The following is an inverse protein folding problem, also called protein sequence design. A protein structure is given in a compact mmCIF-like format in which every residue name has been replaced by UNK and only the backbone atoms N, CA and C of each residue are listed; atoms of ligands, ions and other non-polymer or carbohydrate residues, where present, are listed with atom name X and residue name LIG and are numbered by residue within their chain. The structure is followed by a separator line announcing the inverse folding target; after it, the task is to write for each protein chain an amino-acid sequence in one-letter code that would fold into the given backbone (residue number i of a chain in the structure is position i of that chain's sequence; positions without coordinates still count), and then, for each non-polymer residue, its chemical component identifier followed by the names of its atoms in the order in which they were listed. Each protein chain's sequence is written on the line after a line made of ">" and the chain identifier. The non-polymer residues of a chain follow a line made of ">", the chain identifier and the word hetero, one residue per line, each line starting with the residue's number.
data_IF_468635192165
#
_entry.id   IF_468635192165
#
_cell.length_a   1.000
_cell.length_b   1.000
_cell.length_c   1.000
_cell.angle_alpha   90.00
_cell.angle_beta   90.00
_cell.angle_gamma   90.00
#
_symmetry.space_group_name_H-M   'P 1'
#
loop_
_entity.id
_entity.type
_entity.pdbx_description
1 polymer ?
#
# COMPACT_ATOMS: atom_id res chain seq x y z
N UNK A 1 15.69 -41.84 -12.95
CA UNK A 1 15.58 -40.36 -12.20
C UNK A 1 14.06 -39.78 -11.50
N UNK A 2 13.54 -39.94 -11.02
CA UNK A 2 12.13 -39.33 -10.99
C UNK A 2 12.54 -37.96 -10.16
N UNK A 3 12.18 -36.99 -10.99
CA UNK A 3 12.40 -35.37 -9.66
C UNK A 3 10.92 -35.43 -9.29
N UNK A 4 10.92 -35.71 -8.15
CA UNK A 4 9.99 -35.42 -7.35
C UNK A 4 9.70 -33.35 -7.33
N UNK A 5 8.94 -32.90 -7.93
CA UNK A 5 8.96 -31.19 -7.64
C UNK A 5 7.92 -31.27 -6.62
N UNK A 6 8.21 -30.89 -5.11
CA UNK A 6 7.49 -31.29 -4.16
C UNK A 6 6.96 -29.31 -3.96
N UNK A 7 6.13 -29.26 -5.04
CA UNK A 7 5.11 -28.34 -4.73
C UNK A 7 5.28 -27.11 -3.05
N UNK A 8 5.74 -26.43 -2.59
CA UNK A 8 6.38 -25.90 -1.75
C UNK A 8 4.51 -25.26 -1.63
N UNK A 9 4.00 -25.52 -0.26
CA UNK A 9 2.39 -25.05 0.05
C UNK A 9 2.76 -23.47 -0.75
N UNK A 10 1.17 -22.87 -1.31
CA UNK A 10 1.19 -21.62 -1.32
C UNK A 10 0.89 -20.92 -0.42
N UNK A 11 2.12 -19.80 0.23
CA UNK A 11 2.36 -19.34 1.79
C UNK A 11 0.75 -18.52 1.70
N UNK A 12 -0.30 -18.45 2.36
CA UNK A 12 -1.12 -17.70 3.10
C UNK A 12 -0.81 -16.13 2.96
N UNK A 13 -1.16 -14.91 2.67
CA UNK A 13 -0.70 -14.34 2.72
C UNK A 13 -1.96 -13.27 2.63
N UNK A 14 -1.93 -11.91 3.22
CA UNK A 14 -2.43 -11.09 3.61
C UNK A 14 -2.40 -9.47 3.76
N UNK A 15 -2.96 -8.76 3.56
CA UNK A 15 -2.60 -7.15 3.71
C UNK A 15 -2.83 -7.09 5.34
N UNK A 16 -2.08 -5.74 5.60
CA UNK A 16 -2.12 -5.40 6.99
C UNK A 16 -1.86 -3.83 6.78
N UNK A 17 -3.37 -3.83 7.17
CA UNK A 17 -3.96 -2.23 7.75
C UNK A 17 -2.89 -1.51 9.07
N UNK A 18 -2.09 -0.42 8.63
CA UNK A 18 -1.88 0.17 9.58
C UNK A 18 -2.63 0.55 10.22
N UNK A 19 -2.75 0.44 11.38
CA UNK A 19 -3.06 1.81 12.63
C UNK A 19 -2.06 2.77 12.88
N UNK A 20 -2.31 3.78 12.47
CA UNK A 20 -1.26 4.86 12.73
C UNK A 20 -1.83 6.12 13.52
N UNK A 21 -0.82 6.63 14.46
CA UNK A 21 -1.06 7.70 15.32
C UNK A 21 -1.22 9.45 14.44
N UNK A 22 -2.02 10.36 15.01
CA UNK A 22 -1.94 11.64 14.55
C UNK A 22 -3.49 11.98 14.27
N UNK A 23 -4.28 11.21 14.46
CA UNK A 23 -5.58 11.97 14.32
C UNK A 23 -6.93 11.15 13.24
N UNK A 24 -5.86 10.97 11.96
CA UNK A 24 -6.68 10.61 10.77
C UNK A 24 -7.17 9.22 11.23
N UNK A 25 -8.29 9.22 10.30
CA UNK A 25 -9.21 7.95 10.44
C UNK A 25 -8.60 6.50 9.68
N UNK A 26 -7.37 6.51 9.97
CA UNK A 26 -6.61 5.04 9.31
C UNK A 26 -8.04 3.33 9.33
N UNK A 27 -9.09 3.86 9.80
CA UNK A 27 -9.70 2.49 9.86
C UNK A 27 -11.02 2.56 8.70
N UNK A 28 -11.09 4.03 7.91
CA UNK A 28 -11.97 4.23 7.13
C UNK A 28 -11.93 3.13 6.12
N UNK A 29 -13.04 2.89 5.17
CA UNK A 29 -13.21 2.32 4.19
C UNK A 29 -12.80 0.58 4.54
N UNK A 30 -14.00 0.16 5.56
CA UNK A 30 -13.88 -1.31 6.24
C UNK A 30 -13.95 -2.03 5.03
N UNK A 31 -14.85 -2.23 4.35
CA UNK A 31 -14.86 -3.48 3.21
C UNK A 31 -13.64 -3.40 2.15
N UNK A 32 -12.94 -2.03 1.88
CA UNK A 32 -12.06 -2.04 0.68
C UNK A 32 -10.96 -3.35 0.72
N UNK A 33 -9.91 -3.89 1.84
CA UNK A 33 -9.92 -4.63 1.66
C UNK A 33 -10.16 -6.12 1.72
N UNK A 34 -11.24 -6.37 2.35
CA UNK A 34 -12.07 -7.18 2.60
C UNK A 34 -12.32 -7.81 0.91
N UNK A 35 -12.80 -7.04 0.71
CA UNK A 35 -13.26 -7.00 -1.15
C UNK A 35 -12.31 -7.22 -2.45
N UNK A 36 -11.04 -6.39 -1.87
CA UNK A 36 -9.82 -6.62 -2.56
C UNK A 36 -9.72 -8.20 -2.08
N UNK A 37 -9.31 -8.27 -0.99
CA UNK A 37 -8.89 -9.91 -1.06
C UNK A 37 -9.73 -11.01 -1.66
N UNK A 38 -10.87 -10.77 -1.65
CA UNK A 38 -11.65 -11.68 -1.84
C UNK A 38 -12.13 -11.78 -3.46
N UNK A 39 -11.85 -10.92 -4.14
CA UNK A 39 -11.60 -10.37 -5.35
C UNK A 39 -10.20 -11.19 -6.38
N UNK A 40 -8.96 -11.12 -5.27
CA UNK A 40 -7.84 -11.95 -5.75
C UNK A 40 -8.26 -13.33 -5.95
N UNK A 41 -8.72 -13.67 -4.44
CA UNK A 41 -8.80 -15.50 -4.29
C UNK A 41 -10.10 -15.76 -5.79
N UNK A 42 -10.93 -14.51 -5.81
CA UNK A 42 -11.92 -15.55 -6.96
C UNK A 42 -10.96 -15.44 -9.08
N UNK A 43 -10.58 -14.37 -8.52
CA UNK A 43 -10.07 -14.00 -10.07
C UNK A 43 -8.38 -13.68 -10.37
N UNK A 44 -7.60 -14.70 -9.63
CA UNK A 44 -6.11 -14.72 -9.76
C UNK A 44 -5.71 -16.20 -9.16
N UNK A 45 -4.46 -16.89 -9.70
CA UNK A 45 -3.86 -17.90 -8.57
C UNK A 45 -4.23 -18.11 -7.11
N UNK A 46 -3.65 -16.10 -7.01
CA UNK A 46 -3.41 -16.24 -5.35
C UNK A 46 -4.62 -16.95 -4.28
N UNK A 47 -3.85 -16.98 -3.16
CA UNK A 47 -4.93 -17.17 -2.03
C UNK A 47 -5.07 -16.94 -0.51
N UNK A 48 -5.02 -15.30 -0.68
CA UNK A 48 -5.09 -14.98 0.23
C UNK A 48 -6.12 -15.01 1.28
N UNK A 49 -5.88 -14.82 2.26
CA UNK A 49 -6.95 -14.76 3.90
C UNK A 49 -8.15 -13.79 2.77
N UNK A 50 -9.37 -14.30 3.54
CA UNK A 50 -10.12 -13.04 3.60
C UNK A 50 -10.42 -11.69 3.92
N UNK A 51 -9.62 -11.63 5.31
CA UNK A 51 -10.04 -10.45 6.26
C UNK A 51 -8.21 -9.78 6.31
N UNK A 52 -8.51 -8.31 6.25
CA UNK A 52 -6.93 -7.91 6.29
C UNK A 52 -6.24 -8.09 8.06
N UNK A 53 -5.33 -7.64 8.24
CA UNK A 53 -5.01 -7.65 9.46
C UNK A 53 -4.77 -6.14 9.97
N UNK A 54 -4.99 -5.62 11.26
CA UNK A 54 -4.80 -4.40 11.74
C UNK A 54 -3.49 -4.27 12.57
N UNK A 55 -2.56 -3.64 12.12
CA UNK A 55 -1.49 -3.81 13.03
C UNK A 55 -0.55 -2.18 12.86
N UNK A 56 -0.27 -2.18 14.21
CA UNK A 56 1.04 -0.87 14.22
C UNK A 56 2.39 -1.64 13.80
N UNK A 57 3.28 -0.31 13.62
CA UNK A 57 4.46 -0.67 13.32
C UNK A 57 5.20 -1.61 13.98
N UNK A 58 5.07 -0.52 15.43
CA UNK A 58 6.03 -1.29 16.62
C UNK A 58 5.53 -3.17 17.07
N UNK A 59 4.33 -3.47 16.25
CA UNK A 59 3.90 -5.13 16.71
C UNK A 59 4.65 -6.41 15.75
N UNK A 60 5.28 -7.13 17.34
CA UNK A 60 6.19 -7.99 17.09
C UNK A 60 6.08 -8.67 15.61
N UNK A 61 4.45 -8.79 15.38
CA UNK A 61 4.43 -9.46 13.75
C UNK A 61 4.39 -9.10 12.85
N UNK A 62 4.81 -7.57 12.58
CA UNK A 62 4.57 -6.74 11.51
C UNK A 62 5.63 -7.56 10.46
N UNK A 63 6.54 -8.03 10.51
CA UNK A 63 7.24 -8.79 9.37
C UNK A 63 6.64 -10.24 8.99
N UNK A 64 5.69 -10.45 9.74
CA UNK A 64 4.85 -11.57 8.79
C UNK A 64 4.29 -10.74 7.75
N UNK A 65 3.81 -9.72 7.17
CA UNK A 65 2.92 -8.50 6.57
C UNK A 65 4.10 -7.93 5.58
N UNK A 66 4.23 -8.79 4.65
CA UNK A 66 5.05 -7.78 3.87
C UNK A 66 4.36 -6.68 2.70
N UNK A 67 2.80 -6.68 2.67
CA UNK A 67 1.89 -5.78 1.90
C UNK A 67 1.62 -4.89 3.20
N UNK A 68 2.16 -3.69 3.21
CA UNK A 68 1.26 -3.02 4.10
C UNK A 68 0.33 -1.49 3.96
N UNK A 69 -0.90 -1.39 3.80
CA UNK A 69 -1.67 -0.48 3.33
C UNK A 69 -2.21 0.73 4.84
N UNK A 70 -2.20 1.85 3.84
CA UNK A 70 -2.34 2.93 5.27
C UNK A 70 -4.00 4.06 4.28
N UNK A 71 -4.42 4.22 4.70
CA UNK A 71 -5.63 5.21 3.80
C UNK A 71 -5.93 5.82 5.18
N UNK A 72 -6.88 6.86 4.97
CA UNK A 72 -8.10 7.63 5.66
C UNK A 72 -7.59 9.03 5.42
N UNK A 73 -8.68 10.11 6.11
CA UNK A 73 -8.89 11.28 6.44
C UNK A 73 -7.66 12.19 7.26
N UNK A 74 -7.37 12.77 6.55
CA UNK A 74 -6.72 14.05 7.93
C UNK A 74 -4.92 13.75 8.40
N UNK A 75 -4.64 13.69 9.79
CA UNK A 75 -3.42 13.55 9.65
C UNK A 75 -2.29 12.28 10.14
N UNK A 76 -0.84 12.05 9.94
CA UNK A 76 -0.40 10.78 10.11
C UNK A 76 0.70 11.89 11.30
N UNK A 77 0.45 10.45 12.16
CA UNK A 77 2.20 11.16 12.77
C UNK A 77 2.77 9.50 12.91
N UNK A 78 4.18 9.70 12.44
CA UNK A 78 4.71 8.71 12.81
C UNK A 78 5.67 9.09 13.89
N UNK A 79 6.26 8.01 15.40
CA UNK A 79 7.15 8.22 16.67
C UNK A 79 8.28 7.51 15.50
N UNK A 80 9.36 7.98 15.88
CA UNK A 80 11.14 7.99 15.61
C UNK A 80 11.12 6.55 15.72
N UNK A 81 10.72 5.88 16.52
CA UNK A 81 10.88 4.12 16.35
C UNK A 81 9.88 3.70 15.23
N UNK A 82 8.47 4.19 14.83
CA UNK A 82 7.70 3.69 13.46
C UNK A 82 8.37 4.17 12.37
N UNK A 83 9.50 5.53 12.47
CA UNK A 83 10.00 5.82 11.51
C UNK A 83 11.07 4.89 10.87
N UNK A 84 11.80 4.64 12.00
CA UNK A 84 13.19 3.41 11.81
C UNK A 84 12.53 2.09 11.49
N UNK A 85 11.64 1.30 11.85
CA UNK A 85 11.06 0.26 11.37
C UNK A 85 10.37 0.57 10.45
N UNK A 86 9.70 1.35 9.69
CA UNK A 86 8.83 1.18 8.63
C UNK A 86 10.69 1.43 7.39
N UNK A 87 10.99 2.07 7.69
CA UNK A 87 12.46 2.73 6.74
C UNK A 87 13.11 1.57 6.83
N UNK A 88 13.26 0.41 7.76
CA UNK A 88 14.41 -0.94 7.07
C UNK A 88 13.13 -1.74 6.56
N UNK A 89 11.80 -1.96 6.81
CA UNK A 89 10.97 -3.01 6.87
C UNK A 89 10.78 -2.89 5.02
N UNK A 90 10.41 -1.10 4.85
CA UNK A 90 10.54 -1.15 3.16
C UNK A 90 12.13 -1.55 2.81
N UNK A 91 13.06 -1.15 3.16
CA UNK A 91 14.31 -1.49 2.43
C UNK A 91 14.64 -3.23 2.56
N UNK A 92 14.13 -4.06 3.22
CA UNK A 92 14.61 -5.38 3.13
C UNK A 92 13.16 -6.09 2.28
N UNK A 93 12.28 -5.60 1.66
CA UNK A 93 11.68 -5.78 0.30
C UNK A 93 9.93 -6.04 0.62
N UNK A 94 9.45 -5.20 1.80
CA UNK A 94 8.50 -4.84 1.83
C UNK A 94 7.34 -3.95 1.43
N UNK A 95 6.26 -3.74 1.29
CA UNK A 95 6.23 -2.64 -0.21
C UNK A 95 4.51 -2.27 0.87
N UNK A 96 4.52 -0.80 0.87
CA UNK A 96 3.70 -0.28 1.24
C UNK A 96 2.59 0.85 0.43
N UNK A 97 1.53 0.76 0.39
CA UNK A 97 0.22 1.11 -0.39
C UNK A 97 -0.32 1.89 0.52
N UNK A 98 -0.24 3.23 0.16
CA UNK A 98 -0.85 4.90 1.30
C UNK A 98 -1.84 5.18 -0.24
N UNK A 99 -3.28 5.31 0.36
CA UNK A 99 -4.72 5.31 -0.44
C UNK A 99 -5.35 6.70 0.07
N UNK A 100 -4.98 7.80 -0.34
CA UNK A 100 -6.04 9.38 0.40
C UNK A 100 -7.22 9.35 -0.47
N UNK A 101 -8.07 8.82 0.96
CA UNK A 101 -8.95 9.27 0.53
C UNK A 101 -9.49 10.58 0.27
N UNK A 102 -9.06 11.82 1.47
CA UNK A 102 -8.84 13.16 1.20
C UNK A 102 -8.26 13.76 2.56
N UNK A 103 -7.23 14.65 2.17
CA UNK A 103 -5.89 15.49 2.85
C UNK A 103 -5.69 14.66 3.61
N UNK A 104 -5.13 13.61 3.70
CA UNK A 104 -3.78 13.21 4.17
C UNK A 104 -2.43 13.23 3.46
N UNK A 105 -2.69 13.93 2.40
CA UNK A 105 -1.08 14.11 1.56
C UNK A 105 -0.33 14.55 1.80
N UNK A 106 -0.20 15.94 2.54
CA UNK A 106 0.30 16.37 3.09
C UNK A 106 1.32 15.93 4.61
N UNK A 107 0.52 15.29 5.18
CA UNK A 107 1.08 14.98 6.42
C UNK A 107 1.25 13.58 6.46
N UNK A 108 1.25 12.70 4.89
CA UNK A 108 1.57 11.32 4.57
C UNK A 108 3.04 11.89 3.64
N UNK A 109 3.17 13.03 3.17
CA UNK A 109 4.87 13.16 2.15
C UNK A 109 5.41 13.56 3.56
N UNK A 110 5.35 14.08 4.59
CA UNK A 110 5.89 14.73 5.58
C UNK A 110 6.53 13.45 6.25
N UNK A 111 5.73 12.70 6.71
CA UNK A 111 6.20 11.63 7.54
C UNK A 111 7.50 10.67 6.51
N UNK A 112 6.54 10.83 5.19
CA UNK A 112 7.65 9.66 4.17
C UNK A 112 8.93 10.45 3.82
N UNK A 113 9.10 11.92 3.93
CA UNK A 113 10.43 12.85 4.23
C UNK A 113 11.34 12.12 5.47
N UNK A 114 10.49 11.92 6.49
CA UNK A 114 11.43 11.34 7.83
C UNK A 114 11.91 10.24 7.83
N UNK A 115 10.81 9.41 7.03
CA UNK A 115 11.49 7.85 6.71
C UNK A 115 12.78 7.76 5.69
N UNK A 116 12.57 8.47 4.69
CA UNK A 116 14.06 8.39 3.63
C UNK A 116 14.11 10.12 3.11
N UNK A 117 14.29 10.21 4.08
CA UNK A 117 15.18 12.13 4.00
C UNK A 117 15.83 12.56 2.45
N UNK A 118 16.13 11.22 1.66
CA UNK A 118 16.80 11.61 0.59
C UNK A 118 16.54 11.03 -0.54
N UNK A 119 15.42 10.33 -0.30
CA UNK A 119 14.24 10.22 -1.47
C UNK A 119 12.76 11.39 -1.74
N UNK A 120 12.80 11.08 -2.96
CA UNK A 120 11.22 12.00 -3.27
C UNK A 120 10.61 10.80 -4.12
N UNK A 121 9.38 11.57 -3.94
CA UNK A 121 8.27 10.36 -4.74
C UNK A 121 8.10 11.15 -5.91
N UNK A 122 8.26 10.43 -7.02
CA UNK A 122 8.31 10.05 -8.60
C UNK A 122 7.07 9.75 -8.89
N UNK A 123 5.97 10.50 -9.77
CA UNK A 123 4.97 10.33 -10.35
C UNK A 123 4.74 9.11 -11.56
N UNK A 124 4.14 8.53 -11.05
CA UNK A 124 3.96 7.20 -12.14
C UNK A 124 3.27 7.50 -13.85
N UNK A 125 3.80 7.91 -14.66
CA UNK A 125 3.28 7.48 -16.40
C UNK A 125 2.47 7.23 -16.52
N UNK A 126 1.37 7.51 -17.02
CA UNK A 126 -0.27 6.31 -17.57
C UNK A 126 0.49 4.74 -18.26
N UNK A 127 1.85 5.09 -19.10
CA UNK A 127 2.39 4.21 -19.23
C UNK A 127 3.51 3.16 -18.46
N UNK A 128 3.43 2.91 -17.33
CA UNK A 128 4.18 2.58 -16.20
C UNK A 128 3.60 1.16 -16.40
N UNK A 129 4.24 0.18 -15.91
CA UNK A 129 4.24 -0.99 -15.84
C UNK A 129 3.35 -1.58 -14.98
N UNK A 130 3.09 -0.99 -13.59
CA UNK A 130 2.33 -1.14 -12.50
C UNK A 130 0.95 -0.75 -13.36
N UNK A 131 0.24 -0.08 -14.14
CA UNK A 131 -0.92 -0.10 -14.94
C UNK A 131 -1.28 -1.25 -15.80
N UNK A 132 -0.19 -1.91 -16.24
CA UNK A 132 -0.48 -2.94 -17.45
C UNK A 132 0.02 -4.12 -16.32
N UNK A 133 0.30 -4.33 -15.31
CA UNK A 133 0.53 -5.63 -14.65
C UNK A 133 -0.21 -6.98 -14.81
N UNK A 134 -1.95 -6.60 -14.61
CA UNK A 134 -2.86 -7.65 -14.42
C UNK A 134 -3.85 -7.09 -15.58
N UNK A 135 -4.03 -6.14 -15.02
CA UNK A 135 -5.29 -5.42 -15.96
C UNK A 135 -4.44 -4.29 -16.38
N UNK A 136 -5.07 -3.69 -17.64
CA UNK A 136 -4.81 -2.84 -18.36
C UNK A 136 -5.16 -1.33 -17.86
N UNK A 137 -4.46 -0.71 -17.67
CA UNK A 137 -4.79 1.07 -16.80
C UNK A 137 -4.49 1.74 -17.98
N UNK A 138 -4.90 2.09 -19.40
CA UNK A 138 -4.38 2.57 -19.85
C UNK A 138 -4.49 4.49 -20.17
N UNK A 139 -5.38 4.79 -19.36
CA UNK A 139 -5.09 5.94 -18.66
C UNK A 139 -5.01 6.23 -17.08
N UNK A 140 -4.43 5.66 -16.47
CA UNK A 140 -3.77 5.44 -15.60
C UNK A 140 -4.57 4.75 -14.12
N UNK A 141 -4.70 5.29 -13.38
CA UNK A 141 -5.66 5.37 -12.00
C UNK A 141 -7.24 5.71 -12.35
N UNK A 142 -8.17 4.96 -11.88
CA UNK A 142 -9.58 5.84 -12.19
C UNK A 142 -10.05 6.46 -10.62
N UNK A 143 -10.58 7.71 -11.44
CA UNK A 143 -11.42 8.10 -10.25
C UNK A 143 -12.00 7.87 -9.49
N UNK A 144 -12.27 7.40 -8.45
CA UNK A 144 -13.57 6.39 -7.80
C UNK A 144 -14.50 7.21 -7.23
N UNK A 145 -13.79 7.99 -6.59
CA UNK A 145 -14.81 9.45 -5.53
C UNK A 145 -14.01 10.57 -5.64
N UNK A 146 -14.67 11.34 -6.09
CA UNK A 146 -14.25 13.22 -6.35
C UNK A 146 -14.73 13.74 -5.35
N UNK A 147 -14.09 13.93 -4.90
CA UNK A 147 -13.36 15.26 -3.70
C UNK A 147 -13.92 16.72 -4.40
N UNK A 148 -12.51 16.14 -5.15
CA UNK A 148 -12.72 17.95 -6.47
C UNK A 148 -12.43 17.67 -7.57
N UNK A 149 -11.93 18.73 -8.70
CA UNK A 149 -11.90 18.06 -9.93
C UNK A 149 -10.31 17.93 -10.44
N UNK A 150 -9.91 17.48 -9.80
CA UNK A 150 -8.65 17.01 -9.83
C UNK A 150 -8.19 15.86 -10.28
N UNK A 151 -7.39 15.37 -11.81
CA UNK A 151 -6.82 13.79 -11.98
C UNK A 151 -6.90 13.16 -10.92
N UNK A 152 -6.92 11.93 -10.50
CA UNK A 152 -5.96 10.73 -9.96
C UNK A 152 -4.36 10.95 -10.36
N UNK A 153 -3.70 10.47 -9.74
CA UNK A 153 -2.08 10.16 -9.48
C UNK A 153 -1.54 8.91 -9.11
N UNK A 154 -0.87 8.71 -9.38
CA UNK A 154 -0.05 7.78 -8.18
C UNK A 154 1.87 8.42 -8.48
N UNK A 155 1.92 8.07 -7.39
CA UNK A 155 3.33 8.48 -6.95
C UNK A 155 4.14 7.18 -6.38
N UNK A 156 5.39 7.48 -6.84
CA UNK A 156 6.13 5.66 -6.16
C UNK A 156 7.13 6.52 -5.58
N UNK A 157 7.70 5.47 -4.21
CA UNK A 157 9.05 6.20 -3.80
C UNK A 157 9.74 4.80 -4.05
N UNK A 158 11.04 4.57 -4.73
CA UNK A 158 11.88 3.77 -5.14
C UNK A 158 13.14 3.70 -4.22
N UNK A 159 13.17 2.47 -4.52
CA UNK A 159 15.10 1.67 -3.75
C UNK A 159 15.42 1.04 -5.30
N UNK A 160 16.74 1.74 -5.74
CA UNK A 160 16.48 1.38 -7.19
C UNK A 160 15.38 1.31 -8.42
N UNK A 161 15.41 0.09 -8.74
CA UNK A 161 13.72 0.07 -9.65
C UNK A 161 12.59 -0.50 -8.83
N UNK A 162 12.80 -0.83 -7.72
CA UNK A 162 11.56 -1.66 -6.72
C UNK A 162 11.05 -0.14 -6.09
N UNK A 163 9.61 -0.05 -6.31
CA UNK A 163 8.61 0.40 -6.04
C UNK A 163 8.30 0.07 -4.51
N UNK A 164 8.59 0.94 -3.33
CA UNK A 164 8.73 0.33 -2.08
C UNK A 164 7.60 0.84 -1.32
N UNK A 165 7.23 2.53 -1.97
CA UNK A 165 5.69 2.89 -1.48
C UNK A 165 5.08 3.21 -2.89
N UNK A 166 3.60 2.95 -3.06
CA UNK A 166 2.90 3.47 -3.67
C UNK A 166 2.06 4.55 -3.14
N UNK A 167 1.70 5.48 -3.60
CA UNK A 167 0.84 6.90 -3.19
C UNK A 167 -0.20 6.86 -4.23
N UNK A 168 -1.72 6.59 -3.63
CA UNK A 168 -2.61 6.89 -5.00
C UNK A 168 -3.11 8.37 -4.16
N UNK A 169 -2.98 9.19 -4.97
CA UNK A 169 -3.70 10.47 -4.77
C UNK A 169 -4.89 11.01 -5.70
N UNK A 170 -6.09 11.74 -5.30
CA UNK A 170 -7.04 12.40 -5.85
C UNK A 170 -7.96 10.78 -6.36
N UNK A 171 -7.78 10.02 -6.08
CA UNK A 171 -8.62 8.40 -6.84
C UNK A 171 -9.64 8.00 -5.53
N UNK A 172 -9.45 7.82 -4.58
CA UNK A 172 -10.07 7.07 -3.23
C UNK A 172 -10.61 5.39 -4.06
N UNK A 173 -9.34 4.99 -4.16
CA UNK A 173 -9.34 3.22 -4.43
C UNK A 173 -10.48 2.44 -3.36
N UNK A 174 -9.95 2.96 -2.25
CA UNK A 174 -10.73 2.13 -1.05
C UNK A 174 -12.07 2.23 -1.58
N UNK A 175 -13.14 3.43 -1.61
CA UNK A 175 -14.12 3.31 -1.38
C UNK A 175 -14.94 2.72 -2.60
#
# INVERSE_FOLDING_TARGET
>A
LLCIFSSLPAQEFTIARIHYSGGGDWYSDPSSLPNLLNYLSANTPMKPKSEEVRIKLTDKELTSYPYLYMTGHGNIRLSEEEIIILREFLLRGAFLHADDNYGMNESFRREMKRVFPNKDFVELPHEHALFQSYFDFPNGLPKVHEHDGNPPQAFGLFDKERIMVLYTFECDLGD
#
